data_IF_553134318725
#
_entry.id   IF_553134318725
#
_cell.length_a   1.000
_cell.length_b   1.000
_cell.length_c   1.000
_cell.angle_alpha   90.00
_cell.angle_beta   90.00
_cell.angle_gamma   90.00
#
_symmetry.space_group_name_H-M   'P 1'
#
loop_
_entity.id
_entity.type
_entity.pdbx_description
1 polymer ?
#
# COMPACT_ATOMS: atom_id res chain seq x y z
N UNK A 1 25.70 -10.48 -96.19
CA UNK A 1 25.91 -8.74 -95.61
C UNK A 1 24.88 -8.34 -95.02
N UNK A 2 25.02 -8.38 -94.08
CA UNK A 2 25.36 -7.07 -92.83
C UNK A 2 24.46 -6.20 -92.81
N UNK A 3 23.75 -6.86 -91.61
CA UNK A 3 23.84 -6.49 -90.23
C UNK A 3 23.43 -5.09 -89.86
N UNK A 4 22.39 -4.63 -88.77
CA UNK A 4 22.51 -4.04 -88.04
C UNK A 4 21.50 -4.04 -86.33
N UNK A 5 22.22 -4.18 -85.15
CA UNK A 5 21.42 -3.68 -83.70
C UNK A 5 20.21 -3.76 -83.68
N UNK A 6 19.64 -4.99 -82.52
CA UNK A 6 19.96 -4.92 -81.18
C UNK A 6 19.28 -3.49 -80.30
N UNK A 7 18.54 -3.45 -79.45
CA UNK A 7 18.47 -3.03 -78.18
C UNK A 7 17.33 -2.31 -78.20
N UNK A 8 16.48 -2.57 -76.80
CA UNK A 8 15.27 -1.39 -76.25
C UNK A 8 14.39 -1.68 -75.27
N UNK A 9 14.74 -2.34 -74.73
CA UNK A 9 13.57 -2.03 -72.74
C UNK A 9 12.16 -2.02 -73.02
N UNK A 10 12.01 -3.31 -72.32
CA UNK A 10 10.84 -3.24 -71.16
C UNK A 10 9.51 -2.86 -70.80
N UNK A 11 8.62 -4.27 -70.90
CA UNK A 11 7.36 -3.83 -69.88
C UNK A 11 7.61 -2.61 -69.05
N UNK A 12 6.77 -2.16 -68.95
CA UNK A 12 6.39 -1.34 -67.65
C UNK A 12 4.98 -1.07 -66.93
N UNK A 13 4.56 -2.55 -66.53
CA UNK A 13 2.99 -2.92 -66.16
C UNK A 13 3.09 -1.75 -65.02
N UNK A 14 2.41 -0.84 -65.33
CA UNK A 14 2.16 0.37 -64.02
C UNK A 14 1.28 -0.43 -62.97
N UNK A 15 2.45 -1.07 -61.90
CA UNK A 15 1.89 -1.15 -60.11
C UNK A 15 1.03 -0.42 -59.73
N UNK A 16 -0.04 -0.24 -60.14
CA UNK A 16 -1.24 0.76 -58.55
C UNK A 16 -0.81 -0.17 -57.52
N UNK A 17 0.10 -0.52 -56.85
CA UNK A 17 -0.21 -1.15 -55.17
C UNK A 17 -0.49 -0.55 -54.33
N UNK A 18 -1.83 -0.22 -53.80
CA UNK A 18 -2.06 -0.03 -52.39
C UNK A 18 -1.65 1.28 -51.96
N UNK A 19 -2.00 2.68 -51.64
CA UNK A 19 -2.34 3.26 -50.25
C UNK A 19 -2.73 3.10 -49.25
N UNK A 20 -2.71 1.91 -48.73
CA UNK A 20 -3.74 1.57 -46.88
C UNK A 20 -2.75 1.00 -46.52
N UNK A 21 -2.39 1.83 -45.29
CA UNK A 21 -1.62 1.63 -44.02
C UNK A 21 -0.03 2.31 -43.82
N UNK A 22 -0.55 3.55 -44.20
CA UNK A 22 0.47 4.46 -43.51
C UNK A 22 0.19 5.17 -41.81
N UNK A 23 -0.31 4.09 -41.25
CA UNK A 23 -0.79 4.26 -39.84
C UNK A 23 0.47 3.21 -39.02
N UNK A 24 1.49 2.93 -38.68
CA UNK A 24 1.91 2.42 -38.07
C UNK A 24 3.72 2.42 -38.03
N UNK A 25 4.33 2.27 -37.07
CA UNK A 25 5.72 2.78 -36.53
C UNK A 25 6.62 3.65 -36.95
N UNK A 26 6.42 4.98 -35.69
CA UNK A 26 7.92 5.25 -35.37
C UNK A 26 7.65 5.76 -33.68
N UNK A 27 7.22 5.02 -32.86
CA UNK A 27 8.47 5.40 -31.08
C UNK A 27 8.44 4.51 -30.70
N UNK A 28 9.14 3.17 -31.11
CA UNK A 28 9.98 2.56 -30.41
C UNK A 28 11.03 2.81 -30.43
N UNK A 29 11.37 3.67 -29.68
CA UNK A 29 12.69 4.30 -28.98
C UNK A 29 12.80 3.84 -27.07
N UNK A 30 13.62 2.71 -26.81
CA UNK A 30 13.61 2.37 -25.39
C UNK A 30 14.39 3.75 -24.55
N UNK A 31 13.25 3.68 -23.93
CA UNK A 31 13.55 4.84 -22.54
C UNK A 31 13.53 3.86 -21.14
N UNK A 32 14.55 3.74 -20.76
CA UNK A 32 14.82 2.68 -19.44
C UNK A 32 13.34 2.40 -18.65
N UNK A 33 13.22 1.54 -18.48
CA UNK A 33 12.45 1.03 -16.97
C UNK A 33 13.24 1.26 -15.83
N UNK A 34 13.32 3.07 -15.29
CA UNK A 34 13.99 3.17 -14.24
C UNK A 34 13.56 4.41 -14.19
N UNK A 35 12.14 5.62 -13.25
CA UNK A 35 12.87 6.01 -12.71
C UNK A 35 11.13 6.37 -12.35
N UNK A 36 10.24 5.12 -12.14
CA UNK A 36 8.74 5.30 -11.56
C UNK A 36 8.54 5.22 -10.18
N UNK A 37 8.99 6.61 -9.98
CA UNK A 37 8.86 7.28 -8.62
C UNK A 37 7.99 8.31 -8.51
N UNK A 38 6.79 8.86 -7.72
CA UNK A 38 6.64 10.19 -7.72
C UNK A 38 7.45 11.18 -7.31
N UNK A 39 8.28 10.65 -6.31
CA UNK A 39 9.20 11.32 -5.31
C UNK A 39 10.97 11.42 -6.04
N UNK A 40 10.91 11.55 -7.12
CA UNK A 40 12.56 11.83 -7.99
C UNK A 40 13.36 12.79 -7.16
N UNK A 41 14.51 12.17 -7.06
CA UNK A 41 15.59 12.51 -5.54
C UNK A 41 15.96 14.30 -6.48
N UNK A 42 15.82 14.89 -5.32
CA UNK A 42 16.11 16.03 -6.39
C UNK A 42 17.59 16.30 -6.66
N UNK A 43 17.69 16.99 -8.09
CA UNK A 43 18.93 16.47 -8.67
C UNK A 43 19.94 18.13 -8.81
N UNK A 44 20.76 18.63 -7.80
CA UNK A 44 21.09 19.64 -7.60
C UNK A 44 21.99 19.97 -8.99
N UNK A 45 21.55 21.51 -9.63
CA UNK A 45 22.27 22.27 -10.10
C UNK A 45 21.12 21.74 -12.08
N UNK A 46 20.17 21.04 -11.79
CA UNK A 46 18.62 20.95 -12.84
C UNK A 46 17.87 21.70 -12.24
N UNK A 47 17.27 22.63 -13.43
CA UNK A 47 16.21 23.63 -13.13
C UNK A 47 15.34 23.16 -12.87
N UNK A 48 14.30 23.35 -12.16
CA UNK A 48 12.84 22.36 -12.31
C UNK A 48 12.22 23.08 -13.50
N UNK A 49 11.47 21.69 -14.15
CA UNK A 49 10.55 21.83 -14.94
C UNK A 49 8.88 20.98 -14.42
N UNK A 50 7.96 21.78 -14.33
CA UNK A 50 7.20 21.29 -13.91
C UNK A 50 5.58 21.02 -15.31
N UNK A 51 5.13 20.33 -15.81
CA UNK A 51 4.34 19.98 -16.65
C UNK A 51 3.20 19.14 -15.85
N UNK A 52 2.06 19.42 -16.48
CA UNK A 52 1.25 19.10 -16.22
C UNK A 52 0.47 17.66 -17.39
N UNK A 53 0.17 16.77 -16.56
CA UNK A 53 -0.55 15.75 -17.10
C UNK A 53 -1.77 15.38 -17.22
N UNK A 54 -2.43 14.85 -18.58
CA UNK A 54 -3.94 15.20 -18.85
C UNK A 54 -4.61 13.86 -18.89
N UNK A 55 -5.45 13.25 -18.60
CA UNK A 55 -6.25 12.26 -18.63
C UNK A 55 -7.20 12.32 -19.70
N UNK A 56 -7.11 11.44 -21.16
CA UNK A 56 -7.58 11.72 -22.48
C UNK A 56 -8.47 10.66 -22.50
N UNK A 57 -9.77 10.94 -22.85
CA UNK A 57 -10.86 9.57 -22.85
C UNK A 57 -12.45 10.51 -23.34
N UNK A 58 -13.10 9.24 -23.70
CA UNK A 58 -14.83 9.84 -24.10
C UNK A 58 -15.55 10.58 -22.74
N UNK A 59 -15.92 11.98 -23.20
CA UNK A 59 -16.41 12.28 -22.13
C UNK A 59 -17.62 11.64 -21.06
N UNK A 60 -18.20 10.66 -21.71
CA UNK A 60 -18.82 9.25 -20.74
C UNK A 60 -17.96 9.09 -20.03
N UNK A 61 -16.87 8.17 -20.41
CA UNK A 61 -15.80 7.52 -19.32
C UNK A 61 -15.34 8.82 -18.14
N UNK A 62 -15.44 9.75 -18.70
CA UNK A 62 -14.45 11.18 -17.78
C UNK A 62 -15.15 10.88 -16.29
N UNK A 63 -16.47 10.85 -16.34
CA UNK A 63 -17.28 11.61 -14.57
C UNK A 63 -16.56 10.07 -13.99
N UNK A 64 -16.92 9.22 -14.13
CA UNK A 64 -16.52 7.83 -13.25
C UNK A 64 -15.12 8.37 -12.82
N UNK A 65 -13.88 7.98 -14.03
CA UNK A 65 -12.86 8.31 -13.52
C UNK A 65 -12.39 9.50 -12.83
N UNK A 66 -13.04 10.69 -13.09
CA UNK A 66 -12.52 11.90 -12.07
C UNK A 66 -12.92 11.30 -10.76
N UNK A 67 -14.38 10.94 -10.69
CA UNK A 67 -15.02 10.77 -9.20
C UNK A 67 -14.18 9.55 -8.42
N UNK A 68 -13.95 8.82 -9.23
CA UNK A 68 -12.29 7.49 -8.63
C UNK A 68 -11.45 8.22 -7.79
N UNK A 69 -11.05 8.91 -9.06
CA UNK A 69 -9.66 10.21 -8.80
C UNK A 69 -9.34 10.91 -7.70
N UNK A 70 -11.35 11.62 -7.34
CA UNK A 70 -11.08 12.25 -6.00
C UNK A 70 -11.31 11.80 -4.48
N UNK A 71 -12.09 10.64 -4.87
CA UNK A 71 -12.09 9.98 -3.66
C UNK A 71 -11.38 9.07 -2.93
N UNK A 72 -10.16 8.59 -4.16
CA UNK A 72 -8.96 8.16 -3.76
C UNK A 72 -7.99 9.52 -3.09
N UNK A 73 -8.08 10.19 -3.55
CA UNK A 73 -7.15 11.49 -3.26
C UNK A 73 -7.84 11.87 -1.73
N UNK A 74 -9.06 12.29 -1.41
CA UNK A 74 -9.70 12.49 -0.50
C UNK A 74 -9.73 11.74 0.76
N UNK A 75 -9.49 10.42 0.55
CA UNK A 75 -9.50 9.51 1.56
C UNK A 75 -7.77 9.34 1.80
N UNK A 76 -6.86 8.99 0.60
CA UNK A 76 -5.57 8.81 1.14
C UNK A 76 -4.88 10.04 1.68
N UNK A 77 -5.51 11.55 2.07
CA UNK A 77 -5.12 12.62 2.20
C UNK A 77 -5.31 12.55 4.04
N UNK A 78 -6.31 11.91 3.84
CA UNK A 78 -6.81 11.85 5.59
C UNK A 78 -6.48 11.17 6.13
N UNK A 79 -5.50 9.37 5.38
CA UNK A 79 -5.32 8.88 6.10
C UNK A 79 -3.71 9.50 6.29
N UNK A 80 -2.42 9.76 5.48
CA UNK A 80 -1.47 10.37 5.73
C UNK A 80 -1.48 11.23 6.47
N UNK A 81 -3.02 12.12 6.76
CA UNK A 81 -2.61 13.02 7.93
C UNK A 81 -2.85 12.20 9.43
N UNK A 82 -3.63 11.14 9.38
CA UNK A 82 -3.49 10.76 10.68
C UNK A 82 -2.11 10.05 10.70
N UNK A 83 -1.38 9.36 9.85
CA UNK A 83 0.09 8.63 10.24
C UNK A 83 1.03 10.01 10.43
N UNK A 84 0.76 11.31 10.01
CA UNK A 84 1.66 12.10 10.97
C UNK A 84 1.51 12.39 11.99
N UNK A 85 0.20 12.87 12.37
CA UNK A 85 -0.13 13.11 14.18
C UNK A 85 0.44 11.67 14.95
N UNK A 86 0.05 10.57 14.40
CA UNK A 86 0.41 8.92 15.03
C UNK A 86 2.10 9.42 14.93
N UNK A 87 3.25 9.54 14.57
CA UNK A 87 4.33 10.20 14.57
C UNK A 87 4.46 11.29 15.51
N UNK A 88 4.11 12.13 14.90
CA UNK A 88 4.12 13.38 15.72
C UNK A 88 3.85 12.96 17.26
N UNK A 89 3.01 12.46 17.82
CA UNK A 89 2.84 12.11 19.30
C UNK A 89 3.82 10.99 19.71
N UNK A 90 4.06 9.86 18.98
CA UNK A 90 5.21 9.26 18.93
C UNK A 90 6.47 9.91 19.38
N UNK A 91 6.86 10.75 18.66
CA UNK A 91 8.00 11.57 19.06
C UNK A 91 8.13 12.46 19.93
N UNK A 92 6.52 12.68 20.40
CA UNK A 92 6.91 13.49 21.72
C UNK A 92 6.95 12.89 23.52
N UNK A 93 6.12 11.46 22.65
CA UNK A 93 6.22 10.74 24.26
C UNK A 93 7.75 10.32 24.90
N UNK A 94 7.87 10.78 26.42
CA UNK A 94 9.32 10.45 27.04
C UNK A 94 9.14 8.81 27.17
N UNK A 95 8.38 8.13 27.00
CA UNK A 95 8.73 6.58 26.74
C UNK A 95 8.66 6.15 25.79
N UNK A 96 8.55 6.38 24.57
CA UNK A 96 9.53 6.11 23.11
C UNK A 96 11.04 6.21 23.14
N UNK A 97 11.09 4.92 22.97
CA UNK A 97 12.58 5.14 22.93
C UNK A 97 13.96 4.07 22.17
N UNK A 98 12.85 3.65 21.04
CA UNK A 98 13.46 2.78 20.50
C UNK A 98 13.65 3.87 18.77
N UNK A 99 15.14 4.06 18.90
CA UNK A 99 16.20 5.06 17.68
C UNK A 99 15.43 4.49 16.60
N UNK A 100 15.48 3.36 15.71
CA UNK A 100 14.57 2.89 14.80
C UNK A 100 13.31 3.47 14.51
N UNK A 101 12.49 3.35 15.47
CA UNK A 101 11.32 3.77 15.60
C UNK A 101 11.08 5.39 15.22
N UNK A 102 11.85 6.20 16.33
CA UNK A 102 12.25 7.77 15.75
C UNK A 102 12.56 8.09 14.55
N UNK A 103 13.43 7.35 13.79
CA UNK A 103 14.20 7.90 13.17
C UNK A 103 13.10 7.68 11.29
N UNK A 104 12.21 6.30 12.00
CA UNK A 104 10.97 5.93 11.55
C UNK A 104 9.94 7.06 11.28
N UNK A 105 9.64 7.54 12.36
CA UNK A 105 8.67 8.64 12.54
C UNK A 105 8.60 10.20 11.89
N UNK A 106 10.13 10.30 11.97
CA UNK A 106 10.57 11.15 11.28
C UNK A 106 10.75 10.92 9.62
N UNK A 107 10.78 10.19 9.88
CA UNK A 107 10.65 9.60 8.21
C UNK A 107 9.31 10.06 7.51
N UNK A 108 8.54 8.76 8.51
CA UNK A 108 6.84 8.68 7.80
C UNK A 108 6.52 10.77 8.09
N UNK A 109 6.57 11.25 8.65
CA UNK A 109 6.55 12.70 8.85
C UNK A 109 6.84 13.50 7.42
N UNK A 110 8.27 13.63 7.11
CA UNK A 110 8.73 13.99 5.87
C UNK A 110 8.32 13.72 4.79
N UNK A 111 8.52 12.39 4.53
CA UNK A 111 7.87 11.69 3.47
C UNK A 111 6.09 11.70 3.01
N UNK A 112 5.36 11.19 3.90
CA UNK A 112 3.84 11.67 4.12
C UNK A 112 3.12 12.95 4.10
N UNK A 113 4.09 14.01 4.38
CA UNK A 113 3.89 15.50 4.17
C UNK A 113 3.99 15.86 2.85
N UNK A 114 4.94 15.01 2.33
CA UNK A 114 5.18 15.84 0.76
C UNK A 114 4.40 15.00 -0.24
N UNK A 115 3.83 13.89 0.17
CA UNK A 115 2.80 13.19 -0.38
C UNK A 115 0.77 13.53 -0.58
N UNK A 116 1.01 14.25 0.38
CA UNK A 116 -0.16 15.08 1.23
C UNK A 116 -0.22 16.43 0.17
N UNK A 117 0.95 17.16 -0.10
CA UNK A 117 1.14 18.19 -1.49
C UNK A 117 1.06 17.76 -2.35
N UNK A 118 1.27 16.48 -2.98
CA UNK A 118 0.85 15.83 -4.35
C UNK A 118 -0.55 15.56 -4.17
N UNK A 119 -0.90 14.85 -3.18
CA UNK A 119 -2.66 14.78 -3.37
C UNK A 119 -3.62 16.25 -3.46
N UNK A 120 -2.82 16.93 -3.04
CA UNK A 120 -3.23 18.57 -2.80
C UNK A 120 -3.08 18.80 -4.70
N UNK A 121 -1.98 18.79 -5.06
CA UNK A 121 -2.17 19.36 -6.40
C UNK A 121 -2.44 18.73 -7.47
N UNK A 122 -2.91 17.37 -7.18
CA UNK A 122 -3.99 16.31 -8.06
C UNK A 122 -5.47 16.70 -7.87
N UNK A 123 -5.89 17.11 -6.37
CA UNK A 123 -6.95 17.73 -6.29
C UNK A 123 -7.13 19.28 -6.85
N UNK A 124 -6.73 20.23 -6.73
CA UNK A 124 -6.48 21.22 -7.80
C UNK A 124 -6.38 20.93 -8.89
N UNK A 125 -5.58 20.16 -9.63
CA UNK A 125 -6.31 19.71 -11.41
C UNK A 125 -7.15 19.34 -11.63
N UNK A 126 -7.74 18.48 -10.70
CA UNK A 126 -9.26 17.68 -11.15
C UNK A 126 -10.28 18.95 -10.69
N UNK A 127 -10.11 19.62 -10.17
CA UNK A 127 -11.02 20.70 -9.45
C UNK A 127 -11.24 21.74 -11.30
N UNK A 128 -10.06 21.40 -11.94
CA UNK A 128 -10.65 22.31 -12.92
C UNK A 128 -11.48 21.78 -14.47
N UNK A 129 -12.13 22.81 -14.93
CA UNK A 129 -13.21 22.16 -15.93
C UNK A 129 -12.38 21.20 -17.11
N UNK A 130 -13.03 19.96 -17.23
CA UNK A 130 -12.41 19.39 -18.46
C UNK A 130 -12.95 19.72 -19.59
N UNK A 131 -11.69 19.74 -20.72
CA UNK A 131 -11.91 20.66 -22.24
C UNK A 131 -12.14 19.32 -22.91
N UNK A 132 -13.26 19.53 -23.92
CA UNK A 132 -13.33 18.80 -25.26
C UNK A 132 -13.83 19.10 -26.40
N UNK A 133 -13.05 18.59 -27.09
CA UNK A 133 -12.53 18.37 -28.43
C UNK A 133 -13.71 17.33 -29.39
N UNK A 134 -14.13 17.93 -30.08
CA UNK A 134 -15.06 16.98 -31.22
C UNK A 134 -14.71 17.32 -32.80
N UNK A 135 -14.01 15.90 -32.89
CA UNK A 135 -13.45 15.57 -34.06
C UNK A 135 -14.26 15.16 -35.22
N UNK A 136 -15.45 15.30 -35.03
CA UNK A 136 -16.58 14.90 -36.12
C UNK A 136 -16.83 13.17 -36.01
N UNK A 137 -15.84 12.67 -35.92
CA UNK A 137 -16.36 10.83 -35.50
C UNK A 137 -15.67 10.50 -34.24
N UNK A 138 -14.92 11.41 -33.45
CA UNK A 138 -15.28 10.96 -31.72
C UNK A 138 -14.92 12.56 -30.92
N UNK A 139 -15.65 12.24 -29.69
CA UNK A 139 -15.30 13.18 -28.70
C UNK A 139 -14.17 13.12 -27.39
N UNK A 140 -13.52 13.56 -27.95
CA UNK A 140 -12.24 13.38 -26.63
C UNK A 140 -12.25 14.48 -25.36
N UNK A 141 -12.64 13.94 -24.47
CA UNK A 141 -12.41 15.08 -23.05
C UNK A 141 -11.08 15.02 -22.65
N UNK A 142 -10.57 16.12 -22.13
CA UNK A 142 -9.35 16.17 -21.68
C UNK A 142 -9.04 16.57 -20.05
N UNK A 143 -8.70 16.38 -19.03
CA UNK A 143 -8.89 16.68 -17.88
C UNK A 143 -7.60 16.86 -17.56
N UNK A 144 -7.12 17.36 -16.80
CA UNK A 144 -5.30 17.75 -15.96
C UNK A 144 -6.00 16.86 -14.40
N UNK A 145 -4.57 16.00 -14.86
CA UNK A 145 -4.63 14.76 -13.89
C UNK A 145 -3.74 15.28 -12.54
N UNK A 146 -2.58 15.71 -13.36
CA UNK A 146 -1.65 15.82 -11.99
C UNK A 146 -0.35 16.84 -12.78
N UNK A 147 0.18 16.92 -12.05
CA UNK A 147 1.40 18.24 -12.07
C UNK A 147 2.92 17.49 -11.56
N UNK A 148 3.44 16.74 -12.56
CA UNK A 148 5.06 16.58 -12.40
C UNK A 148 6.06 17.55 -11.91
N UNK A 149 7.42 16.92 -11.61
CA UNK A 149 8.29 17.43 -11.34
C UNK A 149 8.25 18.33 -10.10
N UNK A 150 7.25 18.42 -9.03
CA UNK A 150 6.90 18.77 -8.01
C UNK A 150 8.46 18.40 -6.88
N UNK A 151 9.18 17.15 -7.62
CA UNK A 151 9.65 16.97 -6.21
C UNK A 151 11.45 17.87 -6.48
N UNK A 152 11.46 18.03 -7.68
CA UNK A 152 12.86 19.02 -8.23
C UNK A 152 12.72 20.03 -8.09
N UNK A 153 11.37 20.83 -7.94
CA UNK A 153 10.18 21.94 -7.92
C UNK A 153 10.69 22.65 -6.42
N UNK A 154 10.48 21.86 -5.97
CA UNK A 154 10.57 21.89 -4.43
C UNK A 154 11.45 21.24 -3.28
N UNK A 155 12.70 20.90 -3.99
CA UNK A 155 13.89 20.14 -3.76
C UNK A 155 13.79 19.18 -2.69
N UNK A 156 12.69 18.61 -2.83
CA UNK A 156 12.38 17.48 -2.22
C UNK A 156 12.78 16.33 -2.19
N UNK A 157 13.62 16.20 -1.12
CA UNK A 157 14.61 14.69 -0.65
C UNK A 157 14.08 14.13 0.23
N UNK A 158 13.48 12.87 -0.38
CA UNK A 158 12.79 11.55 0.56
C UNK A 158 13.96 11.09 1.79
N UNK A 159 13.65 11.46 2.53
CA UNK A 159 13.85 11.26 3.82
C UNK A 159 13.92 9.02 3.82
N UNK A 160 15.65 8.84 4.08
CA UNK A 160 15.39 7.57 3.84
C UNK A 160 14.77 6.49 5.01
N UNK A 161 14.25 5.58 4.61
CA UNK A 161 13.29 4.75 5.84
C UNK A 161 14.71 3.55 6.61
N UNK A 162 14.95 3.74 7.40
CA UNK A 162 15.79 2.77 8.02
C UNK A 162 16.38 1.71 8.32
N UNK A 163 17.27 1.18 7.42
CA UNK A 163 17.77 -0.33 7.13
C UNK A 163 16.92 -1.03 7.96
N UNK A 164 17.10 -2.69 7.32
CA UNK A 164 16.62 -3.74 8.01
C UNK A 164 17.19 -3.90 9.33
N UNK A 165 18.88 -4.03 9.02
CA UNK A 165 19.67 -4.46 10.48
C UNK A 165 19.44 -2.94 11.45
N UNK A 166 18.77 -1.71 11.41
CA UNK A 166 18.41 -0.32 11.98
C UNK A 166 18.06 -1.12 13.45
N UNK A 167 16.90 -1.58 13.32
CA UNK A 167 16.25 -2.42 14.64
C UNK A 167 17.11 -3.16 15.78
N UNK A 168 18.56 -3.98 15.30
CA UNK A 168 19.19 -4.96 15.47
C UNK A 168 20.15 -4.44 16.25
N UNK A 169 21.04 -3.40 15.55
CA UNK A 169 22.15 -2.60 15.75
C UNK A 169 21.73 -1.39 16.72
N UNK A 170 20.51 -1.36 17.02
CA UNK A 170 20.11 0.48 18.07
C UNK A 170 20.75 -0.29 19.20
N UNK A 171 22.11 -0.01 19.28
CA UNK A 171 22.64 0.32 20.55
C UNK A 171 22.01 1.65 21.74
N UNK A 172 21.57 1.38 22.95
CA UNK A 172 21.03 2.63 23.41
C UNK A 172 19.89 2.46 24.55
N UNK A 173 18.46 2.10 24.07
CA UNK A 173 17.83 1.80 24.58
C UNK A 173 16.44 0.12 24.44
N UNK A 174 16.28 -0.02 25.60
CA UNK A 174 15.39 -1.36 25.22
C UNK A 174 14.31 -0.95 24.40
N UNK A 175 13.74 -1.92 23.52
CA UNK A 175 12.43 -1.41 23.20
C UNK A 175 11.27 -0.97 24.46
N UNK A 176 9.94 -0.20 24.02
CA UNK A 176 9.16 -0.30 25.50
C UNK A 176 7.98 -0.89 25.12
N UNK A 177 6.88 -0.55 25.99
CA UNK A 177 5.83 -1.35 25.75
C UNK A 177 5.18 -0.01 24.59
N UNK A 178 5.43 1.46 24.76
CA UNK A 178 4.99 2.27 23.95
C UNK A 178 5.86 2.36 22.52
N UNK A 179 7.19 2.12 22.32
CA UNK A 179 6.98 1.19 21.08
C UNK A 179 6.29 0.44 20.28
N UNK A 180 6.03 -0.64 21.19
CA UNK A 180 5.29 -1.88 20.41
C UNK A 180 3.53 -1.04 20.45
N UNK A 181 2.80 -0.23 21.08
CA UNK A 181 1.78 0.25 20.92
C UNK A 181 2.05 1.09 19.86
N UNK A 182 2.80 1.95 19.53
CA UNK A 182 3.60 2.21 17.89
C UNK A 182 3.85 2.14 16.50
N UNK A 183 4.38 0.90 16.70
CA UNK A 183 4.91 -0.03 16.06
C UNK A 183 3.30 -0.78 15.43
N UNK A 184 2.73 -1.18 16.39
CA UNK A 184 1.41 -2.27 16.03
C UNK A 184 0.35 -1.51 15.46
N UNK A 185 0.10 -0.09 16.22
CA UNK A 185 -0.64 0.95 15.61
C UNK A 185 -0.95 1.22 14.37
N UNK A 186 0.47 1.79 14.06
CA UNK A 186 0.90 2.15 12.04
C UNK A 186 1.29 1.11 11.64
N UNK A 187 1.46 0.08 11.79
CA UNK A 187 1.33 -1.18 11.53
C UNK A 187 -0.11 -1.57 10.48
N UNK A 188 -1.48 -1.34 11.25
CA UNK A 188 -2.63 -1.71 11.43
C UNK A 188 -2.88 -0.21 10.27
N UNK A 189 -2.27 0.93 10.89
CA UNK A 189 -2.59 2.33 9.58
C UNK A 189 -1.76 2.09 8.37
N UNK A 190 -0.80 1.96 8.50
CA UNK A 190 0.00 1.23 7.10
C UNK A 190 -0.35 0.38 5.69
N UNK A 191 -1.39 -0.96 6.78
CA UNK A 191 -1.95 -1.77 5.88
C UNK A 191 -3.24 -1.37 5.25
N UNK A 192 -4.00 0.00 5.95
CA UNK A 192 -4.93 0.47 5.02
C UNK A 192 -4.60 1.27 4.20
N UNK A 193 -3.31 1.76 4.33
CA UNK A 193 -2.69 2.68 2.89
C UNK A 193 -2.41 1.67 1.56
N UNK A 194 -1.88 0.48 1.89
CA UNK A 194 -1.70 -0.46 0.70
C UNK A 194 -3.02 -0.90 0.45
N UNK A 195 -3.67 -1.37 1.29
CA UNK A 195 -5.61 -2.02 0.68
C UNK A 195 -6.17 -0.62 -0.15
N UNK A 196 -6.00 0.66 0.42
CA UNK A 196 -6.39 1.36 -0.72
C UNK A 196 -5.87 1.89 -1.68
N UNK A 197 -4.33 1.46 -2.17
CA UNK A 197 -3.68 2.29 -2.84
C UNK A 197 -3.66 0.46 -3.76
N UNK A 198 -3.86 -1.26 -3.88
CA UNK A 198 -4.10 -1.51 -4.42
C UNK A 198 -5.78 -1.58 -5.06
N UNK A 199 -6.67 -1.25 -3.95
CA UNK A 199 -7.78 -1.23 -4.81
C UNK A 199 -8.43 -0.04 -5.34
N UNK A 200 -7.08 1.47 -5.78
CA UNK A 200 -7.58 1.99 -6.48
C UNK A 200 -7.18 1.79 -8.16
N UNK A 201 -5.82 1.22 -7.86
CA UNK A 201 -4.95 -0.17 -8.62
C UNK A 201 -5.73 -0.74 -9.68
N UNK A 202 -6.60 -1.55 -8.71
CA UNK A 202 -7.67 -2.45 -9.50
C UNK A 202 -8.78 -2.00 -10.12
N UNK A 203 -9.35 -0.57 -9.73
CA UNK A 203 -10.43 0.23 -9.95
C UNK A 203 -10.41 0.20 -11.75
N UNK A 204 -11.34 -0.21 -12.25
CA UNK A 204 -11.29 0.27 -13.86
C UNK A 204 -11.32 1.85 -14.42
N UNK A 205 -11.97 2.31 -13.15
CA UNK A 205 -12.33 4.02 -13.28
C UNK A 205 -10.73 4.69 -12.67
N UNK A 206 -10.20 3.93 -11.99
CA UNK A 206 -8.73 4.36 -11.47
C UNK A 206 -7.44 4.82 -12.50
N UNK A 207 -7.62 5.33 -13.52
CA UNK A 207 -7.08 6.01 -14.36
C UNK A 207 -5.58 7.14 -14.47
N UNK A 208 -5.89 8.09 -13.72
CA UNK A 208 -4.69 8.67 -13.46
C UNK A 208 -3.52 8.12 -13.28
N UNK A 209 -2.76 7.85 -14.08
CA UNK A 209 -1.36 7.30 -13.97
C UNK A 209 -0.60 7.74 -13.17
N UNK A 210 -0.38 8.89 -12.72
CA UNK A 210 0.17 9.49 -11.51
C UNK A 210 0.37 9.26 -10.23
N UNK A 211 -1.70 8.83 -9.79
CA UNK A 211 -1.62 8.38 -8.74
C UNK A 211 -1.66 6.63 -8.74
N UNK A 212 -1.39 6.20 -10.08
CA UNK A 212 -0.58 4.99 -10.28
C UNK A 212 0.38 4.70 -9.71
N UNK A 213 1.32 5.62 -10.01
CA UNK A 213 2.76 5.77 -9.74
C UNK A 213 2.65 5.98 -8.55
N UNK A 214 1.96 7.28 -7.85
CA UNK A 214 2.61 7.15 -6.34
C UNK A 214 1.89 5.72 -5.58
N UNK A 215 1.26 4.84 -5.88
CA UNK A 215 1.15 3.97 -5.09
C UNK A 215 1.80 2.61 -5.48
N UNK A 216 2.76 3.18 -5.81
CA UNK A 216 3.71 1.88 -6.39
C UNK A 216 4.81 2.20 -5.27
N UNK A 217 5.03 3.48 -5.26
CA UNK A 217 6.00 4.14 -3.85
C UNK A 217 5.15 4.12 -2.76
N UNK A 218 3.87 4.60 -2.04
CA UNK A 218 3.35 3.91 -1.28
C UNK A 218 3.27 2.25 -0.46
N UNK A 219 3.30 1.88 -1.91
CA UNK A 219 3.07 0.49 -1.54
C UNK A 219 4.90 -0.11 -1.20
N UNK A 220 5.56 0.01 -1.79
CA UNK A 220 7.26 0.06 -2.03
C UNK A 220 7.69 0.14 -0.36
N UNK A 221 7.57 1.00 -0.28
CA UNK A 221 8.08 2.31 1.10
C UNK A 221 7.18 1.41 2.36
N UNK A 222 5.68 1.64 2.50
CA UNK A 222 5.09 0.99 3.71
C UNK A 222 5.05 -0.14 4.16
N UNK A 223 5.56 -1.16 2.91
CA UNK A 223 5.91 -2.55 3.00
C UNK A 223 6.90 -2.61 4.12
N UNK A 224 8.09 -1.94 3.60
CA UNK A 224 9.13 -2.28 4.15
C UNK A 224 9.38 -1.18 5.65
N UNK A 225 8.64 -0.15 6.37
CA UNK A 225 8.21 0.49 6.89
C UNK A 225 7.40 -0.90 8.38
N UNK A 226 6.58 -1.37 7.46
CA UNK A 226 5.77 -2.94 8.22
C UNK A 226 7.01 -3.54 8.55
N UNK A 227 7.46 -4.18 7.58
CA UNK A 227 8.73 -4.92 8.26
C UNK A 227 9.82 -4.83 9.30
N UNK A 228 9.85 -3.44 8.93
CA UNK A 228 10.58 -2.45 10.11
C UNK A 228 10.15 -2.59 11.80
N UNK A 229 8.48 -2.63 11.50
CA UNK A 229 8.06 -2.29 12.97
C UNK A 229 7.89 -3.50 13.67
N UNK A 230 7.61 -4.66 12.67
CA UNK A 230 7.50 -6.04 12.83
C UNK A 230 8.72 -6.64 13.98
N UNK A 231 9.89 -5.96 13.27
CA UNK A 231 11.52 -6.25 13.78
C UNK A 231 11.42 -5.88 15.19
N UNK A 232 10.81 -4.31 15.45
CA UNK A 232 10.92 -3.96 16.61
C UNK A 232 10.04 -4.88 17.61
N UNK A 233 8.95 -4.65 17.17
CA UNK A 233 8.07 -5.57 18.27
C UNK A 233 8.47 -7.16 18.39
N UNK A 234 9.20 -7.67 17.68
CA UNK A 234 9.89 -8.96 17.78
C UNK A 234 11.15 -8.93 19.20
N UNK A 235 11.73 -7.73 18.79
CA UNK A 235 12.81 -7.21 19.78
C UNK A 235 12.49 -6.62 20.88
N UNK A 236 11.26 -6.57 21.34
CA UNK A 236 10.59 -6.44 22.44
C UNK A 236 11.03 -7.29 23.53
N UNK A 237 11.19 -7.12 25.03
CA UNK A 237 11.84 -8.08 26.35
C UNK A 237 10.69 -8.64 26.82
N UNK A 238 9.38 -7.92 26.87
CA UNK A 238 8.57 -8.44 27.06
C UNK A 238 7.37 -9.33 26.49
N UNK A 239 6.17 -9.35 26.88
CA UNK A 239 4.74 -9.85 26.53
C UNK A 239 4.14 -9.21 25.48
N UNK A 240 4.62 -8.95 23.99
CA UNK A 240 4.14 -8.50 23.16
C UNK A 240 2.63 -8.38 22.82
N UNK A 241 2.21 -9.54 22.99
CA UNK A 241 0.60 -9.84 22.68
C UNK A 241 -0.02 -9.22 23.79
N UNK A 242 0.45 -9.02 25.13
CA UNK A 242 -0.35 -8.32 25.97
C UNK A 242 -0.61 -6.93 25.79
N UNK A 243 0.41 -6.21 25.14
CA UNK A 243 0.53 -5.22 24.73
C UNK A 243 -0.75 -4.79 24.00
N UNK A 244 -1.77 -3.83 24.53
CA UNK A 244 -3.12 -3.28 24.07
C UNK A 244 -2.46 -2.12 22.57
N UNK A 245 -3.48 -2.31 21.68
CA UNK A 245 -3.37 -0.91 21.50
C UNK A 245 -5.04 -0.09 21.09
N UNK A 246 -5.27 1.08 21.91
CA UNK A 246 -6.04 1.82 21.92
C UNK A 246 -6.43 2.30 20.91
N UNK A 247 -8.17 2.47 20.78
CA UNK A 247 -8.25 2.52 19.28
C UNK A 247 -7.97 4.33 19.03
N UNK A 248 -7.69 5.19 19.80
CA UNK A 248 -7.28 6.46 19.69
C UNK A 248 -6.14 6.56 19.91
N UNK A 249 -5.02 5.56 19.43
CA UNK A 249 -3.60 5.95 18.72
C UNK A 249 -3.79 5.52 17.53
N UNK A 250 -4.92 5.56 16.45
CA UNK A 250 -5.05 5.05 14.90
C UNK A 250 -5.83 6.08 14.49
N UNK A 251 -5.63 7.04 14.16
CA UNK A 251 -5.52 8.38 13.55
C UNK A 251 -6.05 7.86 11.98
N UNK A 252 -7.20 9.09 11.32
CA UNK A 252 -6.92 9.11 10.16
C UNK A 252 -7.99 7.80 9.05
N UNK A 253 -8.19 6.93 10.25
CA UNK A 253 -8.81 5.73 9.19
C UNK A 253 -10.59 5.85 9.42
N UNK A 254 -11.08 6.92 9.85
CA UNK A 254 -12.17 7.30 9.08
C UNK A 254 -13.22 7.22 8.39
N UNK A 255 -14.26 6.72 8.29
CA UNK A 255 -14.67 6.76 7.08
C UNK A 255 -13.93 5.54 5.51
N UNK A 256 -13.19 5.00 6.23
CA UNK A 256 -12.44 3.81 5.03
C UNK A 256 -13.58 2.84 5.16
N UNK A 257 -13.81 1.95 4.29
CA UNK A 257 -14.49 1.19 4.35
C UNK A 257 -13.69 -0.12 4.50
N UNK A 258 -13.36 -0.93 5.29
CA UNK A 258 -12.85 -2.49 5.90
C UNK A 258 -12.98 -3.13 5.02
N UNK A 259 -12.88 -3.35 3.88
CA UNK A 259 -12.92 -4.19 2.99
C UNK A 259 -11.77 -5.59 3.21
N UNK A 260 -12.36 -6.08 4.45
CA UNK A 260 -12.05 -7.68 4.79
C UNK A 260 -10.60 -7.66 5.64
N UNK A 261 -10.74 -6.81 6.80
CA UNK A 261 -10.29 -7.17 8.11
C UNK A 261 -11.22 -7.21 9.55
N UNK A 262 -11.71 -8.56 9.16
CA UNK A 262 -13.05 -9.39 10.34
C UNK A 262 -12.18 -9.71 11.58
N UNK A 263 -12.04 -8.71 12.20
CA UNK A 263 -11.23 -9.44 13.87
C UNK A 263 -12.41 -10.47 14.32
N UNK A 264 -11.77 -11.90 14.11
CA UNK A 264 -12.00 -13.29 14.61
C UNK A 264 -10.70 -13.52 15.13
N UNK A 265 -10.79 -13.38 16.63
CA UNK A 265 -10.63 -13.98 17.67
C UNK A 265 -9.18 -14.63 17.50
N UNK A 266 -8.40 -14.90 18.60
CA UNK A 266 -7.29 -15.40 18.97
C UNK A 266 -7.65 -17.09 18.91
N UNK A 267 -6.81 -17.68 17.52
CA UNK A 267 -6.55 -19.26 18.09
C UNK A 267 -4.75 -19.39 17.54
N UNK A 268 -4.31 -20.16 18.90
CA UNK A 268 -2.81 -20.18 18.74
C UNK A 268 -2.12 -20.73 17.58
N UNK A 269 -0.97 -20.07 17.19
CA UNK A 269 -0.01 -20.92 15.98
C UNK A 269 1.03 -21.40 16.82
N UNK A 270 1.14 -22.81 17.31
CA UNK A 270 2.19 -23.47 17.41
C UNK A 270 3.48 -23.40 16.59
N UNK A 271 4.24 -23.32 16.30
CA UNK A 271 5.49 -23.85 15.71
C UNK A 271 5.90 -25.38 15.45
N UNK A 272 5.53 -26.14 14.23
CA UNK A 272 6.70 -26.83 14.27
C UNK A 272 6.35 -27.81 12.33
N UNK A 273 7.94 -27.36 12.10
CA UNK A 273 8.10 -28.60 10.75
C UNK A 273 7.61 -28.56 9.69
N UNK A 274 8.83 -28.45 8.44
CA UNK A 274 8.68 -28.72 6.85
C UNK A 274 9.15 -30.13 6.60
N UNK A 275 8.58 -30.33 5.74
CA UNK A 275 9.27 -31.10 4.25
C UNK A 275 8.21 -31.69 3.17
N UNK A 276 8.40 -31.50 1.87
CA UNK A 276 8.72 -31.94 0.36
C UNK A 276 6.75 -32.97 0.78
N UNK A 277 6.61 -32.83 -0.57
CA UNK A 277 5.72 -33.89 -1.35
C UNK A 277 4.17 -33.62 -2.44
N UNK A 278 4.44 -33.68 -3.73
CA UNK A 278 3.45 -33.26 -4.78
C UNK A 278 2.56 -34.41 -4.72
N UNK A 279 1.13 -34.48 -5.22
CA UNK A 279 0.29 -35.14 -5.52
C UNK A 279 -1.01 -34.94 -5.57
N UNK A 280 -1.37 -35.16 -6.78
CA UNK A 280 -3.13 -34.42 -7.15
C UNK A 280 -4.27 -35.53 -6.61
N UNK A 281 -5.69 -34.65 -6.67
CA UNK A 281 -6.99 -35.29 -5.31
C UNK A 281 -7.46 -36.43 -6.28
N UNK A 282 -7.97 -36.75 -4.69
CA UNK A 282 -9.26 -37.43 -5.43
C UNK A 282 -10.09 -37.66 -3.98
N UNK A 283 -11.80 -37.24 -4.22
CA UNK A 283 -12.65 -36.78 -3.82
C UNK A 283 -14.21 -38.36 -3.44
N UNK A 284 -14.85 -38.28 -2.99
CA UNK A 284 -15.22 -37.98 -1.59
C UNK A 284 -16.04 -39.56 -1.02
N UNK A 285 -16.50 -39.75 0.29
CA UNK A 285 -17.37 -39.97 1.24
C UNK A 285 -18.00 -41.84 1.19
N UNK A 286 -19.04 -41.83 2.39
CA UNK A 286 -19.46 -41.58 3.14
C UNK A 286 -19.18 -41.99 4.90
N UNK A 287 -20.56 -41.18 5.35
CA UNK A 287 -20.19 -41.54 6.99
C UNK A 287 -21.24 -42.76 6.83
N UNK A 288 -21.46 -43.30 8.33
CA UNK A 288 -22.50 -43.53 9.39
C UNK A 288 -22.38 -43.48 10.75
N UNK A 289 -23.61 -43.42 11.49
CA UNK A 289 -23.51 -42.82 13.03
C UNK A 289 -24.66 -43.68 13.50
N UNK A 290 -24.81 -43.67 14.98
CA UNK A 290 -24.43 -44.32 15.94
C UNK A 290 -25.47 -45.62 16.34
N UNK A 291 -24.59 -46.08 17.69
CA UNK A 291 -25.60 -47.09 18.49
C UNK A 291 -24.82 -47.12 19.94
N UNK A 292 -26.05 -46.82 20.89
CA UNK A 292 -26.04 -46.78 22.30
C UNK A 292 -26.25 -48.29 23.38
N UNK A 293 -25.90 -47.58 24.46
CA UNK A 293 -25.88 -47.90 25.88
C UNK A 293 -25.73 -49.05 26.73
N UNK A 294 -25.98 -49.22 27.98
CA UNK A 294 -25.91 -49.51 29.33
C UNK A 294 -24.78 -50.31 29.57
N UNK A 295 -24.36 -50.26 31.13
CA UNK A 295 -24.43 -49.90 32.37
C UNK A 295 -23.92 -50.62 33.18
N UNK A 296 -23.72 -49.94 34.54
CA UNK A 296 -24.03 -50.63 35.87
C UNK A 296 -23.24 -49.61 36.87
N UNK A 297 -23.95 -48.38 37.67
CA UNK A 297 -24.26 -48.92 39.13
C UNK A 297 -22.73 -48.85 40.12
N UNK A 298 -22.48 -48.49 41.08
CA UNK A 298 -23.50 -47.16 42.12
C UNK A 298 -22.33 -47.46 43.30
N UNK A 299 -22.08 -46.00 44.12
CA UNK A 299 -22.81 -45.29 45.22
C UNK A 299 -21.67 -45.06 46.08
N UNK A 300 -22.24 -43.76 46.93
CA UNK A 300 -21.42 -43.17 47.86
C UNK A 300 -21.98 -41.64 47.32
N UNK A 301 -22.77 -41.57 48.67
CA UNK A 301 -23.27 -39.57 48.90
C UNK A 301 -22.52 -39.25 49.98
N UNK A 302 -22.90 -37.67 50.02
CA UNK A 302 -22.32 -36.53 50.84
C UNK A 302 -22.75 -36.49 52.20
N UNK A 303 -22.86 -36.02 53.01
CA UNK A 303 -22.00 -34.61 53.02
C UNK A 303 -21.38 -33.73 54.27
N UNK A 304 -20.86 -32.88 54.13
CA UNK A 304 -20.86 -31.45 55.16
C UNK A 304 -20.70 -31.83 56.88
N UNK A 305 -20.22 -30.67 57.56
CA UNK A 305 -20.16 -29.34 57.33
C UNK A 305 -18.99 -28.39 58.01
N UNK A 306 -19.18 -27.03 58.04
CA UNK A 306 -18.54 -25.97 58.45
C UNK A 306 -18.36 -26.09 60.07
N UNK A 307 -17.07 -25.58 60.76
CA UNK A 307 -17.31 -24.37 62.21
C UNK A 307 -15.78 -23.99 62.67
N UNK A 308 -15.77 -22.68 62.11
CA UNK A 308 -15.79 -21.26 63.52
C UNK A 308 -14.25 -21.49 64.58
N UNK A 309 -13.33 -20.25 64.74
CA UNK A 309 -13.26 -19.68 65.98
C UNK A 309 -11.87 -19.84 65.93
N UNK A 310 -11.09 -18.45 66.40
CA UNK A 310 -9.99 -18.45 67.20
C UNK A 310 -8.80 -17.31 66.70
N UNK A 311 -8.84 -16.37 67.68
CA UNK A 311 -8.11 -14.86 67.50
C UNK A 311 -6.98 -15.21 68.37
N UNK A 312 -5.65 -14.19 68.34
CA UNK A 312 -4.70 -13.93 69.57
C UNK A 312 -3.52 -14.22 69.12
N UNK A 313 -2.63 -13.74 69.30
CA UNK A 313 -2.15 -12.46 69.97
C UNK A 313 -0.29 -12.48 69.80
N UNK A 314 0.50 -11.35 69.33
CA UNK A 314 1.83 -10.91 69.75
C UNK A 314 3.10 -12.01 70.07
N UNK A 315 4.06 -10.90 69.18
CA UNK A 315 5.62 -11.33 69.77
C UNK A 315 6.45 -10.53 68.78
N UNK A 316 7.31 -9.94 69.75
CA UNK A 316 8.07 -8.82 69.05
C UNK A 316 9.39 -8.95 68.10
#
# INVERSE_FOLDING_TARGET
MSSTNQTGASMRLTLRLTLAAAVAATALAVGSPARAMVGEQYEPGTSPVTTTSYSVMSPEALAAAVKADRDYVTGMRAHHAGALSMSEEYLADPNASSPALKELAQAIVHNQKFEIGLLDEVARNLARPARVVNLGFARLAFQPGATEGLGQRDRFMKYPIPGPLAAVFSEGAPVTERDVQFAKAMTIHHQGALDMARAYQADQNGRNTFLGLLNVDIVTDQTQEIALMRRVIAAYAGDADAVQVPASMVHGMEGMSHAGHGATGATQVSTADAHAGHGAPAAPAPAQRPSASAGHAGHGAAPSPQAQGGHTHHGH
#
